data_IF_314269552574
#
_entry.id   IF_314269552574
#
_cell.length_a   1.000
_cell.length_b   1.000
_cell.length_c   1.000
_cell.angle_alpha   90.00
_cell.angle_beta   90.00
_cell.angle_gamma   90.00
#
_symmetry.space_group_name_H-M   'P 1'
#
loop_
_entity.id
_entity.type
_entity.pdbx_description
1 polymer ?
#
# COMPACT_ATOMS: atom_id res chain seq x y z
N UNK A 1 72.04 18.12 0.15
CA UNK A 1 70.99 19.13 0.06
C UNK A 1 69.50 18.70 -0.39
N UNK A 2 68.41 18.14 0.24
CA UNK A 2 67.56 17.70 -0.82
C UNK A 2 66.59 18.83 -0.54
N UNK A 3 65.87 19.51 -2.03
CA UNK A 3 65.50 20.53 -1.97
C UNK A 3 63.94 20.84 -1.40
N UNK A 4 63.95 21.37 -0.50
CA UNK A 4 62.29 21.46 1.17
C UNK A 4 61.61 22.18 -0.63
N UNK A 5 61.67 22.59 -1.68
CA UNK A 5 60.66 22.75 -2.57
C UNK A 5 60.16 21.38 -3.37
N UNK A 6 60.92 20.32 -3.20
CA UNK A 6 60.18 19.09 -3.58
C UNK A 6 59.47 18.17 -2.48
N UNK A 7 59.74 18.89 -1.29
CA UNK A 7 59.02 17.95 -0.49
C UNK A 7 58.12 18.74 -0.48
N UNK A 8 57.56 20.11 -0.31
CA UNK A 8 56.12 20.89 -0.19
C UNK A 8 55.58 20.46 -1.47
N UNK A 9 55.64 19.75 -2.54
CA UNK A 9 55.22 19.24 -3.63
C UNK A 9 54.65 17.82 -3.16
N UNK A 10 55.69 17.31 -2.79
CA UNK A 10 55.42 15.43 -2.55
C UNK A 10 54.09 15.48 -1.20
N UNK A 11 54.23 16.89 -0.37
CA UNK A 11 52.94 17.59 0.73
C UNK A 11 51.24 17.24 0.09
N UNK A 12 51.82 18.14 -0.48
CA UNK A 12 50.58 18.76 -1.71
C UNK A 12 49.94 17.93 -2.76
N UNK A 13 50.61 17.14 -3.12
CA UNK A 13 50.40 15.67 -3.42
C UNK A 13 49.55 14.65 -3.01
N UNK A 14 50.04 14.25 -2.45
CA UNK A 14 49.67 13.49 -1.29
C UNK A 14 48.45 14.05 -0.52
N UNK A 15 48.56 15.56 -0.25
CA UNK A 15 46.62 16.29 0.48
C UNK A 15 45.76 16.33 -1.18
N UNK A 16 46.07 16.28 -1.76
CA UNK A 16 45.17 16.66 -3.16
C UNK A 16 44.78 14.75 -3.37
N UNK A 17 45.71 13.74 -3.18
CA UNK A 17 45.22 12.55 -3.59
C UNK A 17 44.64 12.12 -2.39
N UNK A 18 44.72 12.71 -0.91
CA UNK A 18 43.78 12.43 0.03
C UNK A 18 42.55 12.75 -0.21
N UNK A 19 42.39 14.16 -0.52
CA UNK A 19 41.11 14.68 -0.89
C UNK A 19 40.20 14.01 -1.59
N UNK A 20 41.09 13.66 -3.08
CA UNK A 20 40.25 12.74 -4.03
C UNK A 20 39.80 11.50 -3.78
N UNK A 21 40.21 10.91 -2.63
CA UNK A 21 40.15 9.30 -2.17
C UNK A 21 39.06 9.33 -1.57
N UNK A 22 38.44 10.28 -0.78
CA UNK A 22 37.68 10.52 0.42
C UNK A 22 36.13 10.97 -0.35
N UNK A 23 36.27 11.33 -1.84
CA UNK A 23 35.08 12.04 -2.59
C UNK A 23 34.92 10.54 -3.57
N UNK A 24 35.54 9.36 -3.92
CA UNK A 24 35.50 8.81 -4.24
C UNK A 24 35.18 7.66 -4.27
N UNK A 25 34.59 7.49 -2.56
CA UNK A 25 33.40 6.34 -2.38
C UNK A 25 32.54 6.87 -1.87
N UNK A 26 31.53 6.46 -3.33
CA UNK A 26 30.60 6.45 -3.40
C UNK A 26 30.08 4.79 -2.83
N UNK A 27 29.78 4.80 -1.69
CA UNK A 27 30.06 3.27 -1.30
C UNK A 27 28.61 3.18 -1.71
N UNK A 28 28.53 1.69 -2.53
CA UNK A 28 27.66 0.97 -2.46
C UNK A 28 26.27 0.53 -1.38
N UNK A 29 25.48 1.36 -1.11
CA UNK A 29 24.59 0.79 -0.30
C UNK A 29 24.78 -0.75 0.34
N UNK A 30 25.05 -1.56 1.45
CA UNK A 30 25.55 -2.06 1.76
C UNK A 30 24.18 -2.92 2.59
N UNK A 31 23.15 -2.54 2.55
CA UNK A 31 22.09 -2.56 2.99
C UNK A 31 21.36 -3.88 2.39
N UNK A 32 20.57 -5.19 2.79
CA UNK A 32 19.91 -5.75 1.91
C UNK A 32 18.93 -5.31 1.97
N UNK A 33 18.17 -5.81 0.48
CA UNK A 33 16.82 -5.27 0.21
C UNK A 33 16.50 -3.55 0.30
N UNK A 34 17.62 -2.49 0.27
CA UNK A 34 17.83 -1.40 0.16
C UNK A 34 17.69 -0.65 -1.46
N UNK A 35 17.26 0.15 -1.53
CA UNK A 35 17.01 0.78 -2.63
C UNK A 35 17.70 1.86 -2.64
N UNK A 36 18.14 2.86 -1.68
CA UNK A 36 18.47 4.18 -1.34
C UNK A 36 19.15 4.17 0.55
N UNK A 37 20.45 4.00 0.03
CA UNK A 37 20.68 4.24 1.61
C UNK A 37 20.53 5.70 2.18
N UNK A 38 20.92 5.79 3.87
CA UNK A 38 20.86 7.11 3.87
C UNK A 38 22.09 8.10 3.90
N UNK A 39 22.01 9.25 3.31
CA UNK A 39 23.15 10.14 3.35
C UNK A 39 24.74 9.86 4.29
N UNK A 40 25.43 9.69 3.71
CA UNK A 40 27.19 9.29 4.55
C UNK A 40 26.97 8.00 4.98
N UNK A 41 25.65 7.30 4.64
CA UNK A 41 25.76 5.87 5.63
C UNK A 41 25.75 4.88 4.71
N UNK A 42 26.25 3.52 4.54
CA UNK A 42 26.86 2.20 4.22
C UNK A 42 25.81 1.14 4.54
N UNK A 43 25.50 1.68 5.86
CA UNK A 43 25.07 0.44 6.76
C UNK A 43 23.28 1.09 7.24
N UNK A 44 22.71 1.85 6.57
CA UNK A 44 21.65 2.18 7.15
C UNK A 44 20.98 3.05 5.97
N UNK A 45 19.49 1.75 5.34
CA UNK A 45 18.79 2.29 4.64
C UNK A 45 17.80 3.26 4.86
N UNK A 46 17.31 3.86 4.60
CA UNK A 46 16.52 5.39 3.98
C UNK A 46 15.20 4.60 3.11
N UNK A 47 16.00 4.47 2.91
CA UNK A 47 14.14 3.66 1.49
C UNK A 47 14.52 2.08 1.16
N UNK A 48 13.97 1.00 1.66
CA UNK A 48 13.74 -0.18 1.06
C UNK A 48 12.93 -0.62 -0.55
N UNK A 49 14.07 -1.62 -0.84
CA UNK A 49 12.66 -2.36 -2.01
C UNK A 49 11.63 -2.83 -2.05
N UNK A 50 10.59 -2.70 -2.65
CA UNK A 50 9.00 -3.27 -2.96
C UNK A 50 8.70 -4.71 -1.90
N UNK A 51 8.16 -4.71 -1.22
CA UNK A 51 8.11 -6.13 -0.38
C UNK A 51 8.95 -5.79 1.29
N UNK A 52 9.27 -4.98 1.22
CA UNK A 52 10.24 -4.65 2.60
C UNK A 52 10.14 -3.23 3.28
N UNK A 53 10.44 -3.77 4.52
CA UNK A 53 10.22 -1.86 5.43
C UNK A 53 11.46 -1.52 5.94
N UNK A 54 11.54 -0.42 6.33
CA UNK A 54 12.84 -0.14 7.51
C UNK A 54 12.61 -0.54 8.96
N UNK A 55 13.78 -1.02 9.34
CA UNK A 55 13.51 -1.52 11.23
C UNK A 55 14.04 -0.05 11.54
N UNK A 56 14.09 0.22 12.85
CA UNK A 56 15.00 1.07 13.69
C UNK A 56 16.70 1.40 13.74
N UNK A 57 16.89 0.22 13.55
CA UNK A 57 18.03 -0.14 13.52
C UNK A 57 18.51 -0.22 11.89
N UNK A 58 17.55 0.86 10.61
CA UNK A 58 18.03 1.02 9.21
C UNK A 58 18.87 -0.19 8.71
N UNK A 59 17.70 -1.34 8.93
CA UNK A 59 17.86 -2.36 8.29
C UNK A 59 16.51 -2.36 7.44
N UNK A 60 16.60 -3.18 6.36
CA UNK A 60 15.08 -3.94 5.80
C UNK A 60 14.69 -5.15 5.83
N UNK A 61 13.71 -5.15 6.38
CA UNK A 61 13.14 -6.78 6.88
C UNK A 61 11.91 -6.44 5.57
N UNK A 62 11.74 -8.47 5.50
CA UNK A 62 10.47 -8.38 4.46
C UNK A 62 8.99 -7.74 5.28
N UNK A 63 8.28 -7.45 4.46
CA UNK A 63 6.80 -7.31 5.19
C UNK A 63 6.04 -8.57 4.89
N UNK A 64 5.66 -9.10 5.99
CA UNK A 64 4.72 -10.35 6.51
C UNK A 64 3.75 -10.99 5.47
N UNK A 65 3.73 -11.69 4.76
CA UNK A 65 1.84 -11.27 3.77
C UNK A 65 1.25 -11.37 4.73
N UNK A 66 0.06 -10.36 4.17
CA UNK A 66 -1.17 -10.08 5.02
C UNK A 66 -1.76 -10.63 5.43
N UNK A 67 -1.61 -11.23 6.69
CA UNK A 67 -2.77 -11.78 7.73
C UNK A 67 -3.54 -10.09 8.54
N UNK A 68 -3.93 -9.61 7.76
CA UNK A 68 -4.57 -8.63 8.02
C UNK A 68 -5.44 -9.04 9.15
N UNK A 69 -4.95 -8.17 10.84
CA UNK A 69 -5.70 -8.76 11.81
C UNK A 69 -7.58 -8.15 11.89
N UNK A 70 -7.67 -7.81 10.70
CA UNK A 70 -9.10 -7.00 10.48
C UNK A 70 -9.94 -8.07 10.02
N UNK A 71 -11.45 -8.27 10.26
CA UNK A 71 -12.16 -9.31 10.05
C UNK A 71 -12.62 -9.44 8.58
N UNK A 72 -12.95 -9.63 7.93
CA UNK A 72 -13.35 -9.66 6.16
C UNK A 72 -12.41 -8.50 6.14
N UNK A 73 -11.27 -8.67 5.87
CA UNK A 73 -10.40 -7.94 5.35
C UNK A 73 -9.28 -8.74 4.17
N UNK A 74 -9.33 -8.63 2.74
CA UNK A 74 -8.52 -9.04 1.86
C UNK A 74 -6.92 -8.39 1.69
N UNK A 75 -7.18 -6.94 1.83
CA UNK A 75 -6.02 -6.40 1.60
C UNK A 75 -5.80 -5.04 2.89
N UNK A 76 -4.70 -4.78 3.56
CA UNK A 76 -4.39 -3.72 4.42
C UNK A 76 -4.59 -2.63 4.29
N UNK A 77 -4.78 -1.51 4.92
CA UNK A 77 -4.36 -0.60 4.28
C UNK A 77 -2.87 -0.19 4.27
N UNK A 78 -1.90 0.32 3.09
CA UNK A 78 -0.64 0.07 3.43
C UNK A 78 -0.04 -1.04 4.35
N UNK A 79 0.50 -0.55 5.08
CA UNK A 79 1.51 -0.68 6.25
C UNK A 79 0.45 -1.69 7.58
N UNK A 80 -0.68 -0.67 7.87
CA UNK A 80 -1.56 -1.04 9.14
C UNK A 80 -1.85 -2.78 9.08
N UNK A 81 -1.53 -3.57 10.12
CA UNK A 81 -2.10 -4.81 10.25
C UNK A 81 -3.52 -4.90 10.82
N UNK A 82 -4.08 -3.37 10.97
CA UNK A 82 -5.45 -2.93 11.75
C UNK A 82 -6.03 -2.05 10.90
N UNK A 83 -6.21 -1.62 10.04
CA UNK A 83 -6.75 -1.59 9.17
C UNK A 83 -6.97 -1.67 7.73
N UNK A 84 -8.09 -1.80 7.49
CA UNK A 84 -7.96 -2.59 6.10
C UNK A 84 -8.25 -1.53 4.76
N UNK A 85 -7.56 -1.55 3.50
CA UNK A 85 -7.50 -0.99 2.76
C UNK A 85 -9.19 -1.54 1.30
N UNK A 86 -9.45 -3.18 1.42
CA UNK A 86 -9.84 -3.61 0.69
C UNK A 86 -10.53 -5.06 1.21
N UNK A 87 -12.01 -4.40 1.80
CA UNK A 87 -12.71 -5.69 2.53
C UNK A 87 -13.24 -6.93 1.38
N UNK A 88 -13.51 -8.03 1.88
CA UNK A 88 -14.28 -9.10 1.29
C UNK A 88 -15.84 -8.43 0.68
N UNK A 89 -16.05 -9.20 -0.36
CA UNK A 89 -17.76 -9.11 -1.20
C UNK A 89 -19.10 -8.47 0.34
N UNK A 90 -19.29 -7.72 -0.09
CA UNK A 90 -20.60 -7.15 1.10
C UNK A 90 -19.75 -6.29 2.13
N UNK A 91 -19.06 -5.93 2.23
CA UNK A 91 -18.40 -5.09 3.39
C UNK A 91 -17.52 -4.11 2.93
N UNK A 92 -17.52 -2.87 3.46
CA UNK A 92 -17.41 -1.58 3.08
C UNK A 92 -16.17 -1.16 4.54
N UNK A 93 -15.36 -0.64 4.14
CA UNK A 93 -14.39 -0.08 4.98
C UNK A 93 -15.14 1.26 5.55
N UNK A 94 -15.18 0.82 6.93
CA UNK A 94 -15.46 2.02 7.70
C UNK A 94 -14.56 2.93 8.19
N UNK A 95 -14.65 4.74 8.32
CA UNK A 95 -13.56 5.42 8.88
C UNK A 95 -12.13 5.31 9.90
N UNK A 96 -12.57 4.00 10.48
CA UNK A 96 -11.65 3.35 11.67
C UNK A 96 -10.65 2.57 10.95
N UNK A 97 -11.10 2.30 9.29
CA UNK A 97 -10.59 0.58 9.12
C UNK A 97 -11.11 -0.81 9.26
N UNK A 98 -12.07 -0.46 10.01
CA UNK A 98 -12.75 -1.77 10.05
C UNK A 98 -13.18 -2.23 8.64
N UNK A 99 -14.07 -3.33 8.52
CA UNK A 99 -14.86 -3.73 7.36
C UNK A 99 -16.13 -4.06 8.23
N UNK A 100 -16.81 -3.02 8.17
CA UNK A 100 -18.15 -3.14 8.30
C UNK A 100 -19.22 -4.03 6.96
N UNK A 101 -20.44 -4.51 7.89
CA UNK A 101 -21.22 -5.08 6.94
C UNK A 101 -21.96 -3.88 6.37
N UNK A 102 -22.01 -3.60 4.49
CA UNK A 102 -22.42 -3.12 4.02
C UNK A 102 -24.00 -3.17 4.20
N UNK A 103 -24.53 -2.36 4.92
CA UNK A 103 -26.30 -1.71 5.13
C UNK A 103 -26.10 -1.01 3.75
N UNK A 104 -26.28 -1.82 2.96
CA UNK A 104 -26.87 -1.06 1.78
C UNK A 104 -28.42 -1.46 2.07
N UNK A 105 -29.25 -0.22 1.67
CA UNK A 105 -30.80 -1.02 1.93
C UNK A 105 -30.84 -2.05 1.13
N UNK A 106 -30.89 -3.04 1.86
CA UNK A 106 -31.49 -4.24 0.58
C UNK A 106 -32.93 -3.66 -0.32
N UNK A 107 -32.66 -4.13 -1.27
CA UNK A 107 -34.00 -4.00 -1.89
C UNK A 107 -35.40 -4.12 -0.78
N UNK A 108 -35.88 -3.88 -0.47
CA UNK A 108 -37.08 -3.98 0.00
C UNK A 108 -38.47 -4.74 -1.02
N UNK A 109 -37.66 -4.41 -2.33
CA UNK A 109 -38.57 -5.30 -3.31
C UNK A 109 -38.27 -6.55 -3.58
N UNK A 110 -39.46 -7.53 -3.56
CA UNK A 110 -38.93 -8.74 -3.91
C UNK A 110 -38.68 -9.04 -5.47
N UNK A 111 -37.65 -10.02 -5.89
CA UNK A 111 -37.52 -10.45 -7.36
C UNK A 111 -36.98 -9.29 -7.80
N UNK A 112 -36.43 -8.15 -6.80
CA UNK A 112 -35.50 -6.85 -7.25
C UNK A 112 -33.82 -7.16 -7.48
N UNK A 113 -33.53 -6.71 -8.57
CA UNK A 113 -32.13 -7.16 -8.54
C UNK A 113 -31.39 -5.61 -8.21
N UNK A 114 -31.72 -4.52 -8.87
CA UNK A 114 -31.52 -3.32 -8.13
C UNK A 114 -32.40 -1.88 -7.99
N UNK A 115 -32.28 -1.16 -6.78
CA UNK A 115 -32.73 -0.46 -6.33
C UNK A 115 -32.68 1.23 -6.83
N UNK A 116 -33.58 2.34 -7.16
CA UNK A 116 -32.57 3.72 -6.88
C UNK A 116 -31.80 3.83 -5.84
N UNK A 117 -30.49 4.47 -6.12
CA UNK A 117 -30.07 4.93 -5.28
C UNK A 117 -30.33 5.51 -3.97
N UNK A 118 -31.69 6.24 -4.19
CA UNK A 118 -32.28 6.94 -2.90
C UNK A 118 -33.83 6.08 -2.16
N UNK A 119 -33.64 5.15 -3.03
CA UNK A 119 -35.20 4.47 -2.89
C UNK A 119 -35.20 2.74 -3.13
N UNK A 120 -34.94 2.51 -1.59
CA UNK A 120 -34.42 1.29 -1.60
C UNK A 120 -36.11 -0.29 -1.79
N UNK A 121 -37.39 1.08 -1.50
CA UNK A 121 -38.51 0.30 -2.29
C UNK A 121 -39.07 0.72 -3.37
N UNK A 122 -37.88 0.83 -4.30
CA UNK A 122 -38.28 1.18 -5.78
C UNK A 122 -37.45 0.67 -6.71
N UNK A 123 -37.83 -0.70 -7.38
CA UNK A 123 -36.90 -1.40 -8.22
C UNK A 123 -36.89 -0.93 -9.42
N UNK A 124 -35.89 -0.64 -10.06
CA UNK A 124 -34.99 -0.82 -11.44
C UNK A 124 -35.60 -1.56 -12.74
N UNK A 125 -34.64 -2.76 -11.81
CA UNK A 125 -34.43 -3.77 -13.04
C UNK A 125 -34.81 -5.05 -11.89
N UNK A 126 -36.04 -5.99 -12.35
CA UNK A 126 -36.22 -7.53 -12.11
C UNK A 126 -35.22 -8.11 -11.97
N UNK A 127 -35.19 -9.09 -11.27
CA UNK A 127 -34.64 -10.26 -11.25
C UNK A 127 -34.87 -11.19 -12.69
N UNK A 128 -34.30 -12.10 -13.19
CA UNK A 128 -34.57 -13.02 -14.42
C UNK A 128 -36.17 -13.56 -13.76
N UNK A 129 -36.85 -13.82 -15.27
CA UNK A 129 -38.21 -14.80 -14.89
C UNK A 129 -38.85 -14.27 -13.73
N UNK A 130 -38.52 -12.39 -13.57
CA UNK A 130 -39.89 -11.86 -12.96
C UNK A 130 -40.04 -10.21 -14.21
N UNK A 131 -41.40 -9.97 -13.85
CA UNK A 131 -41.83 -8.76 -14.69
C UNK A 131 -41.86 -7.44 -13.75
N UNK A 132 -41.66 -6.37 -14.22
CA UNK A 132 -42.11 -5.20 -13.49
C UNK A 132 -43.75 -5.26 -12.70
N UNK A 133 -44.44 -4.72 -11.82
CA UNK A 133 -45.57 -4.14 -11.18
C UNK A 133 -45.41 -2.42 -11.32
N UNK A 134 -46.81 -1.98 -11.24
CA UNK A 134 -46.25 -0.27 -11.40
C UNK A 134 -45.55 -0.52 -10.01
N UNK A 135 -44.90 1.19 -10.07
CA UNK A 135 -44.67 1.89 -8.87
C UNK A 135 -43.05 1.13 -8.27
N UNK A 136 -42.39 0.65 -9.24
CA UNK A 136 -40.85 0.04 -9.31
C UNK A 136 -41.31 -1.45 -8.12
N UNK A 137 -42.05 -1.89 -8.63
CA UNK A 137 -42.41 -2.91 -7.94
C UNK A 137 -42.06 -4.43 -9.00
N UNK A 138 -41.58 -5.63 -8.14
CA UNK A 138 -41.36 -6.63 -9.59
C UNK A 138 -42.42 -8.11 -8.69
N UNK A 139 -42.39 -8.45 -9.42
CA UNK A 139 -43.40 -10.40 -9.15
C UNK A 139 -43.25 -11.22 -10.27
N UNK A 140 -43.15 -12.48 -9.92
CA UNK A 140 -42.96 -13.66 -11.07
C UNK A 140 -44.11 -14.06 -11.04
N UNK A 141 -44.44 -14.27 -12.41
CA UNK A 141 -45.39 -14.83 -12.87
C UNK A 141 -45.44 -16.52 -12.58
N UNK A 142 -46.81 -16.99 -12.21
CA UNK A 142 -46.44 -18.66 -11.87
C UNK A 142 -47.08 -18.84 -12.71
N UNK A 143 -46.05 -20.00 -13.27
CA UNK A 143 -45.89 -21.08 -14.53
C UNK A 143 -47.50 -21.35 -14.39
N UNK A 144 -47.84 -21.51 -15.41
CA UNK A 144 -49.49 -22.21 -15.54
C UNK A 144 -49.59 -23.41 -16.04
#
# INVERSE_FOLDING_TARGET
MTSTRNKFLLALVALVLLATYAAAVKSDCSVENCATCVAESTTKCGECNNGYRPTAGGLCEPIPPSSCYVEHCRECQGWSTYHCGVCEPFYLVAPDGRCEEMVYPPCNVEYCQSCLEDNENYCRICVPDSVPKGEGQCWKPVES
#
